data_IF_457814656880
#
_entry.id   IF_457814656880
#
_cell.length_a   1.000
_cell.length_b   1.000
_cell.length_c   1.000
_cell.angle_alpha   90.00
_cell.angle_beta   90.00
_cell.angle_gamma   90.00
#
_symmetry.space_group_name_H-M   'P 1'
#
loop_
_entity.id
_entity.type
_entity.pdbx_description
1 polymer ?
#
# COMPACT_ATOMS: atom_id res chain seq x y z
N UNK A 1 12.85 5.05 -10.07
CA UNK A 1 11.66 4.89 -9.22
C UNK A 1 10.35 5.63 -9.78
N UNK A 2 9.37 5.06 -10.00
CA UNK A 2 7.90 5.67 -10.74
C UNK A 2 6.75 5.82 -9.35
N UNK A 3 6.29 7.25 -9.49
CA UNK A 3 5.20 7.03 -8.90
C UNK A 3 3.98 7.59 -9.43
N UNK A 4 3.01 6.36 -9.22
CA UNK A 4 1.86 6.59 -10.03
C UNK A 4 0.26 7.19 -8.51
N UNK A 5 -0.56 7.33 -8.57
CA UNK A 5 -1.60 7.31 -7.93
C UNK A 5 -2.80 8.01 -8.53
N UNK A 6 -3.76 7.98 -8.01
CA UNK A 6 -4.82 7.70 -8.60
C UNK A 6 -5.73 8.89 -9.20
N UNK A 7 -5.68 9.52 -10.25
CA UNK A 7 -6.07 10.81 -10.73
C UNK A 7 -4.92 11.74 -10.81
N UNK A 8 -3.60 11.37 -10.90
CA UNK A 8 -2.73 12.12 -10.52
C UNK A 8 -1.59 11.92 -12.01
N UNK A 9 -0.91 12.41 -12.44
CA UNK A 9 0.47 12.91 -13.28
C UNK A 9 0.99 11.64 -12.37
N UNK A 10 1.95 10.48 -13.22
CA UNK A 10 2.69 10.07 -12.98
C UNK A 10 4.14 10.85 -12.81
N UNK A 11 4.99 10.79 -11.86
CA UNK A 11 6.06 10.93 -11.29
C UNK A 11 7.11 9.59 -11.43
N UNK A 12 8.37 10.40 -12.39
CA UNK A 12 9.49 9.58 -12.55
C UNK A 12 10.71 10.61 -11.43
N UNK A 13 11.42 9.58 -10.92
CA UNK A 13 12.32 10.13 -9.61
C UNK A 13 12.26 11.13 -9.21
N UNK A 14 10.71 10.69 -8.29
CA UNK A 14 10.94 10.97 -6.83
C UNK A 14 10.97 11.65 -6.09
N UNK A 15 11.07 12.69 -5.62
CA UNK A 15 11.52 12.98 -4.21
C UNK A 15 10.83 13.00 -3.47
N UNK A 16 11.37 12.99 -1.67
CA UNK A 16 10.32 12.95 -0.56
C UNK A 16 9.44 13.86 -0.68
N UNK A 17 9.77 15.10 -0.85
CA UNK A 17 8.97 15.83 -0.62
C UNK A 17 7.60 15.90 -1.65
N UNK A 18 7.44 15.36 -2.83
CA UNK A 18 6.82 15.11 -3.56
C UNK A 18 6.10 13.76 -3.02
N UNK A 19 6.50 12.69 -2.82
CA UNK A 19 5.66 11.35 -2.84
C UNK A 19 4.89 11.80 -1.13
N UNK A 20 5.26 12.92 -0.24
CA UNK A 20 4.51 13.08 0.91
C UNK A 20 3.54 13.44 1.07
N UNK A 21 3.84 14.52 -0.69
CA UNK A 21 2.73 15.44 -1.13
C UNK A 21 1.46 14.58 -1.78
N UNK A 22 1.78 13.47 -2.27
CA UNK A 22 1.18 12.67 -3.13
C UNK A 22 0.09 11.85 -2.04
N UNK A 23 0.93 11.47 -1.13
CA UNK A 23 0.33 10.09 -0.33
C UNK A 23 -0.66 10.75 0.68
N UNK A 24 -0.69 12.34 1.10
CA UNK A 24 -1.14 13.23 2.10
C UNK A 24 -2.84 13.59 1.23
N UNK A 25 -2.58 13.34 0.22
CA UNK A 25 -4.15 14.00 -0.53
C UNK A 25 -4.67 13.00 -0.78
N UNK A 26 -4.57 11.33 -0.29
CA UNK A 26 -5.24 10.30 -0.44
C UNK A 26 -6.30 10.35 0.50
N UNK A 27 -7.47 9.67 0.23
CA UNK A 27 -8.65 9.74 0.67
C UNK A 27 -9.36 8.16 1.08
N UNK A 28 -9.67 7.72 1.65
CA UNK A 28 -10.27 6.24 1.84
C UNK A 28 -11.79 6.55 0.74
N UNK A 29 -12.46 7.61 0.60
CA UNK A 29 -13.77 7.86 -0.27
C UNK A 29 -13.47 8.97 -0.93
N UNK A 30 -13.29 9.00 -2.58
CA UNK A 30 -13.20 9.82 -3.50
C UNK A 30 -11.94 9.20 -4.63
N UNK A 31 -11.94 10.27 -5.54
CA UNK A 31 -11.28 9.92 -6.63
C UNK A 31 -9.29 10.02 -6.68
N UNK A 32 -9.26 9.83 -5.48
CA UNK A 32 -7.55 9.87 -5.06
C UNK A 32 -7.55 8.96 -3.66
N UNK A 33 -7.18 7.42 -4.07
CA UNK A 33 -7.63 6.93 -3.30
C UNK A 33 -6.64 5.51 -3.17
N UNK A 34 -5.88 5.43 -4.16
CA UNK A 34 -4.72 4.60 -4.12
C UNK A 34 -3.44 4.98 -4.54
N UNK A 35 -2.29 4.50 -4.37
CA UNK A 35 -0.82 4.53 -5.12
C UNK A 35 0.28 3.73 -5.09
N UNK A 36 1.26 3.73 -5.85
CA UNK A 36 1.73 2.94 -6.24
C UNK A 36 3.33 3.41 -6.57
N UNK A 37 4.02 2.93 -5.68
CA UNK A 37 5.82 3.49 -6.23
C UNK A 37 6.07 2.37 -6.40
N UNK A 38 7.52 2.01 -7.56
CA UNK A 38 7.58 0.81 -8.34
C UNK A 38 9.08 1.37 -8.58
N UNK A 39 10.12 0.31 -8.22
CA UNK A 39 11.65 0.46 -8.75
C UNK A 39 11.47 0.06 -10.06
N UNK A 40 12.71 0.08 -10.79
CA UNK A 40 13.57 -0.47 -12.54
C UNK A 40 13.69 -1.97 -11.97
N UNK A 41 13.64 -2.51 -11.17
CA UNK A 41 13.40 -4.06 -10.85
C UNK A 41 12.20 -4.72 -11.48
N UNK A 42 11.18 -3.98 -11.13
CA UNK A 42 9.47 -4.04 -11.04
C UNK A 42 8.95 -4.61 -9.29
N UNK A 43 10.01 -4.35 -8.67
CA UNK A 43 9.34 -3.77 -7.03
C UNK A 43 8.72 -2.96 -7.28
N UNK A 44 7.45 -3.35 -6.39
CA UNK A 44 6.35 -2.45 -5.76
C UNK A 44 5.81 -2.23 -4.58
N UNK A 45 5.54 -1.11 -3.83
CA UNK A 45 4.94 -0.87 -2.57
C UNK A 45 4.04 -0.17 -3.06
N UNK A 46 2.58 -0.59 -2.71
CA UNK A 46 1.41 0.48 -2.90
C UNK A 46 0.12 0.32 -1.92
N UNK A 47 -0.73 1.80 -1.82
CA UNK A 47 -1.32 1.94 -0.90
C UNK A 47 -2.89 1.54 -1.10
N UNK A 48 -3.98 1.57 -1.23
CA UNK A 48 -5.31 2.00 -0.90
C UNK A 48 -5.99 2.62 0.39
N UNK A 49 -6.84 3.35 0.28
CA UNK A 49 -7.40 3.74 1.30
C UNK A 49 -7.07 5.15 2.01
N UNK A 50 -7.24 5.68 2.84
CA UNK A 50 -6.22 7.37 2.97
C UNK A 50 -6.39 7.88 4.53
N UNK A 51 -6.01 9.00 4.94
CA UNK A 51 -6.00 9.38 6.54
C UNK A 51 -5.89 7.95 7.16
N UNK A 52 -6.64 7.59 7.88
CA UNK A 52 -6.81 7.07 9.21
C UNK A 52 -7.33 5.04 8.72
N UNK A 53 -7.96 4.77 7.18
CA UNK A 53 -8.02 3.65 6.72
C UNK A 53 -6.94 3.22 5.78
N UNK A 54 -6.20 3.47 6.20
CA UNK A 54 -5.09 2.41 4.73
C UNK A 54 -4.93 1.13 5.03
N UNK A 55 -4.77 0.20 3.72
CA UNK A 55 -3.81 -1.05 4.19
C UNK A 55 -2.54 -1.03 2.60
N UNK A 56 -1.84 -1.84 2.99
CA UNK A 56 -0.36 -1.51 1.93
C UNK A 56 0.18 -3.19 1.72
N UNK A 57 0.18 -3.03 0.48
CA UNK A 57 0.69 -4.42 -0.25
C UNK A 57 2.20 -3.89 -1.09
N UNK A 58 3.15 -5.11 -1.07
CA UNK A 58 4.24 -5.30 -1.63
C UNK A 58 4.29 -6.45 -2.53
N UNK A 59 5.11 -6.24 -3.51
CA UNK A 59 5.15 -6.75 -4.47
C UNK A 59 6.68 -7.15 -4.62
N UNK A 60 7.12 -8.47 -4.78
CA UNK A 60 8.66 -8.83 -4.85
C UNK A 60 8.71 -9.72 -6.85
N UNK A 61 9.38 -8.72 -7.32
CA UNK A 61 9.36 -8.96 -9.01
C UNK A 61 10.27 -10.83 -9.04
N UNK A 62 11.36 -10.91 -8.31
CA UNK A 62 12.11 -11.76 -8.72
C UNK A 62 11.58 -12.91 -7.92
N UNK A 63 10.84 -13.53 -6.72
CA UNK A 63 10.17 -14.44 -6.31
C UNK A 63 8.58 -14.36 -7.05
N UNK A 64 7.83 -13.08 -7.64
CA UNK A 64 6.66 -13.23 -7.96
C UNK A 64 5.29 -13.32 -6.72
N UNK A 65 5.90 -12.68 -5.86
CA UNK A 65 5.47 -12.97 -4.70
C UNK A 65 4.37 -11.38 -4.43
N UNK A 66 3.12 -11.31 -3.65
CA UNK A 66 2.17 -10.59 -3.29
C UNK A 66 2.36 -10.17 -1.53
N UNK A 67 2.43 -9.53 -0.99
CA UNK A 67 2.50 -9.38 0.58
C UNK A 67 1.60 -8.03 1.16
N UNK A 68 0.88 -8.60 2.03
CA UNK A 68 0.19 -7.52 2.60
C UNK A 68 0.96 -7.44 3.96
N UNK A 69 1.04 -6.09 4.28
CA UNK A 69 1.48 -5.40 5.69
C UNK A 69 0.38 -5.38 6.96
N UNK A 70 0.91 -6.19 7.64
CA UNK A 70 0.29 -6.41 9.44
C UNK A 70 1.17 -5.78 10.01
N UNK A 71 0.37 -5.20 11.08
CA UNK A 71 1.15 -5.01 12.52
C UNK A 71 0.75 -6.26 13.38
N UNK A 72 1.98 -6.27 14.20
CA UNK A 72 1.83 -7.47 14.85
C UNK A 72 0.58 -7.27 15.94
N UNK A 73 0.73 -6.30 16.48
CA UNK A 73 -1.07 -5.77 17.26
C UNK A 73 -2.25 -5.01 16.48
N UNK A 74 -2.96 -5.22 16.56
CA UNK A 74 -3.79 -4.33 15.65
C UNK A 74 -4.29 -3.21 17.13
N UNK A 75 -4.43 -2.15 16.51
CA UNK A 75 -4.72 -0.77 16.82
C UNK A 75 -6.00 -0.28 16.55
N UNK A 76 -6.75 -1.14 16.05
CA UNK A 76 -7.71 -0.72 15.10
C UNK A 76 -9.38 -1.01 15.90
N UNK A 77 -10.65 -0.41 15.86
CA UNK A 77 -11.56 -1.26 16.37
C UNK A 77 -12.35 -2.30 14.70
N UNK A 78 -11.89 -2.71 13.95
CA UNK A 78 -12.17 -3.22 13.05
C UNK A 78 -12.40 -4.44 13.35
N UNK A 79 -12.84 -5.37 12.89
CA UNK A 79 -13.21 -6.85 12.77
C UNK A 79 -12.18 -7.46 11.42
N UNK A 80 -12.04 -8.75 11.79
CA UNK A 80 -11.44 -9.16 10.38
C UNK A 80 -12.56 -9.79 9.77
N UNK A 81 -12.10 -9.02 8.29
CA UNK A 81 -13.41 -9.19 7.27
C UNK A 81 -13.90 -7.96 6.27
N UNK A 82 -13.86 -7.04 7.50
CA UNK A 82 -13.94 -5.19 7.52
C UNK A 82 -13.70 -5.20 5.90
N UNK A 83 -14.32 -4.32 5.15
CA UNK A 83 -14.16 -3.69 3.91
C UNK A 83 -13.92 -2.79 3.90
N UNK A 84 -12.61 -2.38 3.47
CA UNK A 84 -12.14 -0.99 2.26
C UNK A 84 -12.13 -1.16 1.21
N UNK A 85 -13.54 0.64 1.04
CA UNK A 85 -13.55 0.50 -0.56
C UNK A 85 -12.95 1.75 -0.98
N UNK A 86 -12.74 1.55 -2.38
CA UNK A 86 -11.53 2.43 -2.77
C UNK A 86 -12.08 3.07 -4.77
N UNK A 87 -11.21 3.60 -5.26
CA UNK A 87 -11.86 3.76 -6.46
C UNK A 87 -11.13 2.60 -7.30
N UNK A 88 -10.86 1.59 -7.32
CA UNK A 88 -10.25 0.48 -8.02
C UNK A 88 -11.18 -0.12 -7.60
N UNK A 89 -11.62 -0.52 -6.26
CA UNK A 89 -12.62 -1.89 -5.98
C UNK A 89 -13.04 -1.70 -4.50
N UNK A 90 -13.23 -2.93 -4.19
CA UNK A 90 -13.36 -3.54 -2.61
C UNK A 90 -12.45 -4.47 -1.87
N UNK A 91 -11.90 -4.30 -0.82
CA UNK A 91 -10.80 -5.73 -0.59
C UNK A 91 -11.58 -6.10 1.13
N UNK A 92 -11.65 -7.19 1.46
CA UNK A 92 -11.81 -7.44 2.96
C UNK A 92 -9.90 -7.74 3.62
N UNK A 93 -10.00 -7.07 4.57
CA UNK A 93 -8.86 -6.82 5.38
C UNK A 93 -9.29 -7.84 6.80
N UNK A 94 -7.98 -8.22 7.12
CA UNK A 94 -7.93 -8.58 8.84
C UNK A 94 -7.77 -7.34 9.79
N UNK A 95 -8.00 -7.45 10.83
CA UNK A 95 -7.66 -6.57 12.05
C UNK A 95 -6.79 -5.74 12.13
N UNK A 96 -5.81 -6.58 11.69
CA UNK A 96 -4.17 -6.19 11.60
C UNK A 96 -3.44 -5.77 10.28
N UNK A 97 -4.09 -5.67 9.56
CA UNK A 97 -3.87 -4.86 8.07
C UNK A 97 -4.28 -3.52 7.79
N UNK A 98 -4.61 -2.93 9.20
CA UNK A 98 -5.34 -1.64 9.26
C UNK A 98 -4.24 -0.48 9.38
N UNK A 99 -3.79 0.17 8.60
CA UNK A 99 -2.34 1.47 9.03
C UNK A 99 -3.47 2.96 8.74
N UNK A 100 -2.77 3.65 9.32
CA UNK A 100 -2.75 4.92 8.84
C UNK A 100 -1.69 5.86 7.94
N UNK A 101 -1.98 7.19 7.33
CA UNK A 101 -1.23 7.39 6.21
C UNK A 101 0.31 8.08 6.66
N UNK A 102 0.35 7.69 7.88
CA UNK A 102 1.88 8.20 8.29
C UNK A 102 2.83 6.64 8.30
N UNK A 103 2.05 5.86 8.14
CA UNK A 103 2.73 4.71 8.50
C UNK A 103 2.90 4.29 7.20
N UNK A 104 1.99 4.67 5.81
CA UNK A 104 2.60 4.49 4.66
C UNK A 104 3.64 5.48 4.00
N UNK A 105 3.12 6.69 4.54
CA UNK A 105 4.35 7.57 4.36
C UNK A 105 5.82 6.89 5.05
N UNK A 106 5.70 6.65 5.83
CA UNK A 106 7.45 5.84 6.41
C UNK A 106 7.72 4.52 5.42
N UNK A 107 6.67 3.37 4.72
CA UNK A 107 7.28 2.28 4.40
C UNK A 107 7.57 3.03 2.70
N UNK A 108 6.67 3.49 2.30
CA UNK A 108 6.67 4.80 1.04
C UNK A 108 8.67 5.29 0.49
N UNK A 109 8.41 5.99 2.14
CA UNK A 109 10.16 6.69 1.88
C UNK A 109 10.65 5.93 1.99
N UNK A 110 10.81 4.87 2.78
CA UNK A 110 12.14 3.69 3.05
C UNK A 110 12.60 2.74 1.66
N UNK A 111 11.22 3.13 0.62
CA UNK A 111 11.24 2.04 -0.67
C UNK A 111 11.75 3.03 -1.19
N UNK A 112 11.22 4.36 -1.01
CA UNK A 112 12.01 5.26 -2.23
C UNK A 112 13.24 5.54 -1.94
N UNK A 113 14.16 5.27 -0.82
CA UNK A 113 15.60 5.54 -0.34
C UNK A 113 16.16 3.99 -0.52
N UNK A 114 15.61 3.05 -1.04
CA UNK A 114 16.30 1.69 -1.45
C UNK A 114 16.76 1.34 0.15
N UNK A 115 15.59 1.99 1.41
CA UNK A 115 16.48 1.24 2.56
C UNK A 115 15.23 -0.28 3.06
N UNK A 116 15.41 -0.80 3.97
CA UNK A 116 14.96 -1.94 4.79
C UNK A 116 13.61 -1.31 4.94
N UNK A 117 12.50 -2.05 5.30
CA UNK A 117 10.97 -1.28 5.44
C UNK A 117 10.89 -1.76 6.67
N UNK A 118 9.77 -0.57 7.39
CA UNK A 118 10.15 -0.30 8.75
C UNK A 118 9.97 -1.92 9.58
N UNK A 119 10.75 -2.03 10.53
CA UNK A 119 10.41 -3.29 11.28
C UNK A 119 9.86 -3.37 12.24
N UNK A 120 8.43 -3.01 12.34
CA UNK A 120 7.12 -2.80 12.84
C UNK A 120 5.93 -3.29 12.03
N UNK A 121 6.55 -3.16 10.59
CA UNK A 121 5.64 -3.77 9.68
C UNK A 121 5.56 -5.11 8.72
N UNK A 122 4.84 -5.94 9.47
CA UNK A 122 5.16 -7.16 8.98
C UNK A 122 4.87 -7.98 7.55
N UNK A 123 4.97 -8.82 6.54
CA UNK A 123 4.80 -9.35 5.72
C UNK A 123 3.84 -10.13 5.61
N UNK A 124 2.79 -10.49 4.89
CA UNK A 124 2.35 -12.19 5.17
C UNK A 124 2.20 -12.30 3.55
N UNK A 125 2.35 -13.48 3.01
CA UNK A 125 2.30 -13.84 1.51
C UNK A 125 0.68 -14.21 1.20
N UNK A 126 0.29 -13.61 0.16
CA UNK A 126 -1.10 -13.25 -0.42
C UNK A 126 -0.59 -14.64 -1.48
N UNK A 127 -1.59 -15.49 -1.28
CA UNK A 127 -1.65 -16.78 -2.15
C UNK A 127 -2.73 -15.82 -3.00
N UNK A 128 -2.46 -15.44 -4.08
CA UNK A 128 -3.48 -15.78 -5.52
C UNK A 128 -3.80 -17.03 -5.73
N UNK A 129 -4.93 -17.68 -5.12
CA UNK A 129 -5.62 -18.94 -5.51
C UNK A 129 -5.89 -18.23 -7.36
N UNK A 130 -5.18 -18.81 -8.36
CA UNK A 130 -5.85 -18.64 -9.56
C UNK A 130 -7.35 -19.13 -9.89
N UNK A 131 -7.97 -18.33 -9.47
CA UNK A 131 -9.70 -18.52 -10.01
C UNK A 131 -9.42 -18.94 -11.56
N UNK A 132 -8.96 -19.87 -11.50
CA UNK A 132 -9.13 -20.45 -12.97
C UNK A 132 -10.01 -21.76 -12.92
N UNK A 133 -10.82 -21.75 -12.34
CA UNK A 133 -11.71 -22.90 -12.03
C UNK A 133 -13.39 -22.47 -11.66
N UNK A 134 -13.92 -22.10 -13.29
CA UNK A 134 -15.37 -22.57 -13.99
C UNK A 134 -15.52 -21.96 -15.52
#
# INVERSE_FOLDING_TARGET
>A
MKLEAENSPVLIDVNQAQLVKVLKKLKSYGPSSYACITDDDGNYVQVAGGRFTCFIERYDAKSKALFRGYHSNSSTNFEDGSLLSFGAGRVQLKKDEWFNIDDVIEVFSRFNQNQPLPENIYWREVKILNQSDS
#
